data_IF_784998366355
#
_entry.id   IF_784998366355
#
_cell.length_a   1.000
_cell.length_b   1.000
_cell.length_c   1.000
_cell.angle_alpha   90.00
_cell.angle_beta   90.00
_cell.angle_gamma   90.00
#
_symmetry.space_group_name_H-M   'P 1'
#
loop_
_entity.id
_entity.type
_entity.pdbx_description
1 polymer ?
#
# COMPACT_ATOMS: atom_id res chain seq x y z
N UNK A 1 11.70 -16.37 16.68
CA UNK A 1 11.02 -16.19 15.66
C UNK A 1 9.65 -15.85 16.14
N UNK A 2 8.82 -15.07 15.53
CA UNK A 2 7.74 -13.82 15.64
C UNK A 2 6.70 -15.06 15.83
N UNK A 3 6.09 -15.60 16.98
CA UNK A 3 5.17 -16.68 17.08
C UNK A 3 3.50 -16.03 16.36
N UNK A 4 3.12 -16.54 15.10
CA UNK A 4 1.95 -15.56 14.75
C UNK A 4 0.32 -16.50 14.52
N UNK A 5 0.96 -17.71 15.96
CA UNK A 5 -0.75 -18.16 16.12
C UNK A 5 -0.88 -17.44 17.45
N UNK A 6 -0.70 -16.90 18.19
CA UNK A 6 -0.71 -16.20 19.58
C UNK A 6 -1.78 -15.30 19.19
N UNK A 7 -1.64 -14.54 17.99
CA UNK A 7 -2.21 -13.35 18.17
C UNK A 7 -3.49 -13.60 17.53
N UNK A 8 -3.56 -15.03 16.55
CA UNK A 8 -4.87 -14.76 15.72
C UNK A 8 -5.93 -15.67 16.36
N UNK A 9 -5.72 -16.34 17.58
CA UNK A 9 -6.12 -17.60 17.58
C UNK A 9 -5.91 -19.05 17.14
N UNK A 10 -6.32 -20.35 17.14
CA UNK A 10 -5.62 -21.22 16.72
C UNK A 10 -7.25 -21.32 15.88
N UNK A 11 -7.26 -21.09 14.84
CA UNK A 11 -8.13 -21.39 14.24
C UNK A 11 -7.15 -21.97 12.40
N UNK A 12 -7.47 -22.99 12.14
CA UNK A 12 -6.72 -23.76 10.83
C UNK A 12 -6.99 -22.95 9.70
N UNK A 13 -5.92 -22.56 8.94
CA UNK A 13 -6.33 -22.43 7.56
C UNK A 13 -7.42 -22.22 7.02
N UNK A 14 -8.44 -21.45 6.87
CA UNK A 14 -9.80 -22.31 6.03
C UNK A 14 -9.47 -22.59 4.49
N UNK A 15 -10.30 -23.41 4.36
CA UNK A 15 -10.25 -23.73 2.57
C UNK A 15 -11.26 -22.47 1.68
N UNK A 16 -10.25 -22.16 0.55
CA UNK A 16 -10.53 -21.03 0.09
C UNK A 16 -11.80 -20.67 -0.96
N UNK A 17 -12.68 -21.56 -0.75
CA UNK A 17 -13.54 -21.23 -2.22
C UNK A 17 -14.77 -20.52 -1.62
N UNK A 18 -15.31 -20.49 -0.07
CA UNK A 18 -16.64 -19.46 0.08
C UNK A 18 -16.07 -17.61 0.14
N UNK A 19 -17.38 -17.35 -0.41
CA UNK A 19 -17.53 -15.52 -0.70
C UNK A 19 -17.30 -15.02 0.68
N UNK A 20 -17.52 -15.80 1.70
CA UNK A 20 -17.43 -15.29 3.34
C UNK A 20 -16.26 -14.71 3.62
N UNK A 21 -14.99 -15.54 2.96
CA UNK A 21 -13.34 -15.73 3.23
C UNK A 21 -12.98 -14.58 3.00
N UNK A 22 -13.15 -13.75 2.08
CA UNK A 22 -12.56 -12.61 1.73
C UNK A 22 -12.48 -11.18 2.73
N UNK A 23 -13.61 -11.38 3.64
CA UNK A 23 -13.52 -10.17 4.62
C UNK A 23 -13.07 -10.69 5.86
N UNK A 24 -12.43 -10.10 6.70
CA UNK A 24 -12.29 -10.02 7.87
C UNK A 24 -13.01 -10.03 9.08
N UNK A 25 -12.73 -10.73 9.95
CA UNK A 25 -14.02 -10.57 11.09
C UNK A 25 -14.46 -9.03 11.73
N UNK A 26 -13.13 -8.53 11.36
CA UNK A 26 -12.61 -7.27 12.41
C UNK A 26 -12.85 -6.16 11.35
N UNK A 27 -13.28 -5.18 11.78
CA UNK A 27 -13.90 -3.82 11.25
C UNK A 27 -12.82 -2.81 10.85
N UNK A 28 -12.55 -1.76 10.04
CA UNK A 28 -11.36 -0.94 9.47
C UNK A 28 -11.14 -0.06 10.50
N UNK A 29 -12.05 -0.06 11.53
CA UNK A 29 -11.85 0.63 13.23
C UNK A 29 -11.34 -0.09 13.72
N UNK A 30 -11.68 -1.34 13.82
CA UNK A 30 -10.49 -2.47 14.91
C UNK A 30 -9.03 -2.18 13.97
N UNK A 31 -8.92 -2.30 12.83
CA UNK A 31 -7.44 -2.05 12.67
C UNK A 31 -6.48 -1.37 12.76
N UNK A 32 -7.29 -0.09 12.39
CA UNK A 32 -6.62 1.32 12.19
C UNK A 32 -6.27 2.09 13.12
N UNK A 33 -7.58 1.71 14.34
CA UNK A 33 -7.31 1.93 14.84
C UNK A 33 -8.85 3.26 15.26
N UNK A 34 -8.92 4.37 16.33
CA UNK A 34 -9.99 5.39 16.38
C UNK A 34 -9.58 6.71 15.27
N UNK A 35 -9.01 6.38 13.84
CA UNK A 35 -8.90 7.33 12.92
C UNK A 35 -10.09 7.02 11.94
N UNK A 36 -10.31 8.31 11.35
CA UNK A 36 -11.08 8.80 10.48
C UNK A 36 -10.78 7.49 9.04
N UNK A 37 -9.80 7.41 8.73
CA UNK A 37 -8.86 6.86 7.52
C UNK A 37 -10.10 5.40 7.37
N UNK A 38 -10.43 4.70 8.04
CA UNK A 38 -10.52 3.68 8.39
C UNK A 38 -11.96 3.29 7.82
N UNK A 39 -12.97 4.77 8.47
CA UNK A 39 -14.24 4.97 7.92
C UNK A 39 -14.34 5.38 6.43
N UNK A 40 -13.28 6.77 6.27
CA UNK A 40 -13.06 7.00 4.86
C UNK A 40 -13.12 6.23 3.74
N UNK A 41 -12.19 4.85 3.81
CA UNK A 41 -11.99 3.66 3.20
C UNK A 41 -13.17 2.62 3.36
N UNK A 42 -13.71 2.55 4.06
CA UNK A 42 -15.33 1.94 3.82
C UNK A 42 -16.42 2.23 3.34
N UNK A 43 -16.12 3.76 3.11
CA UNK A 43 -17.47 4.33 2.34
C UNK A 43 -17.00 4.43 1.38
N UNK A 44 -15.68 5.01 0.78
CA UNK A 44 -15.17 5.43 -0.60
C UNK A 44 -14.83 4.65 -0.96
N UNK A 45 -14.21 3.70 -0.85
CA UNK A 45 -13.21 2.48 -2.21
C UNK A 45 -14.74 1.26 -1.85
N UNK A 46 -16.16 1.56 -1.47
CA UNK A 46 -16.75 0.42 -0.99
C UNK A 46 -16.07 -1.05 -0.47
N UNK A 47 -15.49 -0.66 0.45
CA UNK A 47 -14.74 -1.68 0.95
C UNK A 47 -15.52 -2.17 2.31
N UNK A 48 -16.47 -2.50 2.67
CA UNK A 48 -17.08 -2.26 4.17
C UNK A 48 -15.72 -3.09 5.30
N UNK A 49 -14.77 -4.06 4.81
CA UNK A 49 -14.42 -4.30 5.69
C UNK A 49 -12.93 -4.45 5.46
N UNK A 50 -11.81 -4.84 6.19
CA UNK A 50 -10.57 -5.23 5.43
C UNK A 50 -10.91 -6.45 5.01
N UNK A 51 -10.23 -7.10 3.84
CA UNK A 51 -9.48 -8.54 3.62
C UNK A 51 -8.75 -8.92 4.86
N UNK A 52 -8.98 -10.38 4.84
CA UNK A 52 -8.27 -11.14 5.81
C UNK A 52 -6.71 -11.05 5.27
N UNK A 53 -6.16 -10.71 4.03
CA UNK A 53 -4.71 -10.66 4.24
C UNK A 53 -4.28 -9.27 5.00
N UNK A 54 -5.25 -8.08 4.20
CA UNK A 54 -5.08 -6.49 4.90
C UNK A 54 -5.31 -6.35 6.71
N UNK A 55 -6.15 -7.45 7.06
CA UNK A 55 -6.20 -7.17 8.87
C UNK A 55 -4.57 -8.49 9.16
N UNK A 56 -4.11 -9.32 8.48
CA UNK A 56 -3.28 -10.23 9.30
C UNK A 56 -2.17 -9.01 9.14
N UNK A 57 -1.76 -8.61 8.26
CA UNK A 57 -0.62 -7.76 7.89
C UNK A 57 -0.35 -6.61 8.37
N UNK A 58 -1.34 -5.95 8.75
CA UNK A 58 -1.51 -4.16 9.13
C UNK A 58 -0.62 -3.84 10.25
N UNK A 59 -0.74 -4.39 11.59
CA UNK A 59 0.30 -3.91 12.43
C UNK A 59 1.68 -4.54 12.34
N UNK A 60 1.87 -5.21 11.43
CA UNK A 60 3.36 -5.87 11.24
C UNK A 60 3.77 -4.91 10.14
N UNK A 61 3.15 -4.60 9.25
CA UNK A 61 3.47 -3.18 8.12
C UNK A 61 4.37 -1.66 9.08
N UNK A 62 2.75 -2.01 9.62
CA UNK A 62 2.76 -0.31 10.27
C UNK A 62 3.72 -0.15 11.27
N UNK A 63 4.63 -1.56 11.53
CA UNK A 63 5.70 -1.11 13.05
C UNK A 63 6.86 -1.05 12.20
N UNK A 64 6.93 -1.66 10.67
CA UNK A 64 8.15 -1.25 9.86
C UNK A 64 8.79 -2.87 9.94
N UNK A 65 8.48 -3.99 10.11
CA UNK A 65 9.02 -5.15 10.01
C UNK A 65 8.49 -5.62 9.14
N UNK A 66 9.87 -6.42 8.04
CA UNK A 66 9.68 -7.19 7.03
C UNK A 66 8.56 -8.32 7.11
N UNK A 67 7.73 -8.22 6.37
CA UNK A 67 6.97 -9.24 6.13
C UNK A 67 6.35 -9.98 4.64
N UNK A 68 6.31 -11.23 4.51
CA UNK A 68 6.22 -11.99 3.51
C UNK A 68 4.39 -12.00 3.28
N UNK A 69 4.20 -11.35 1.90
CA UNK A 69 2.57 -11.69 1.84
C UNK A 69 2.07 -12.70 0.35
N UNK A 70 1.88 -14.01 1.01
CA UNK A 70 1.41 -15.10 0.17
C UNK A 70 0.40 -15.57 -0.11
N UNK A 71 -0.65 -14.56 -1.12
CA UNK A 71 -1.80 -15.15 -1.26
C UNK A 71 -2.05 -14.69 -2.70
N UNK A 72 -3.24 -15.30 -2.83
CA UNK A 72 -4.01 -15.46 -4.74
C UNK A 72 -4.08 -13.99 -4.86
N UNK A 73 -3.75 -13.68 -6.68
CA UNK A 73 -4.69 -12.36 -7.26
C UNK A 73 -5.54 -11.99 -6.25
N UNK A 74 -6.05 -10.43 -6.37
CA UNK A 74 -7.51 -10.02 -5.93
C UNK A 74 -7.61 -10.37 -4.29
N UNK A 75 -7.11 -10.66 -3.98
CA UNK A 75 -6.91 -10.75 -2.19
C UNK A 75 -6.57 -9.52 -1.29
N UNK A 76 -6.49 -8.27 -2.14
CA UNK A 76 -6.32 -7.34 -1.91
C UNK A 76 -5.07 -6.66 -1.32
N UNK A 77 -3.84 -7.15 -2.00
CA UNK A 77 -2.63 -7.27 -0.86
C UNK A 77 -1.71 -6.16 -1.59
N UNK A 78 -1.89 -5.55 -2.55
CA UNK A 78 -1.72 -4.16 -2.86
C UNK A 78 -1.77 -2.84 -1.73
N UNK A 79 -3.69 -2.72 -1.12
CA UNK A 79 -3.79 -2.22 0.07
C UNK A 79 -3.30 -2.76 1.39
N UNK A 80 -2.99 -4.21 1.34
CA UNK A 80 -2.45 -4.41 3.09
C UNK A 80 -0.89 -4.06 3.04
N UNK A 81 -0.30 -3.55 2.21
CA UNK A 81 0.87 -2.97 1.93
C UNK A 81 0.88 -1.40 2.48
N UNK A 82 -0.15 -1.23 1.26
CA UNK A 82 0.15 0.44 1.06
C UNK A 82 -0.52 1.28 2.50
N UNK A 83 -1.71 0.63 2.84
CA UNK A 83 -2.44 1.50 4.08
C UNK A 83 -1.58 1.85 5.22
N UNK A 84 -0.68 0.57 5.76
CA UNK A 84 -0.07 0.74 6.98
C UNK A 84 1.07 1.84 6.55
N UNK A 85 1.97 1.49 5.55
CA UNK A 85 2.40 2.46 4.80
C UNK A 85 2.09 3.90 5.32
N UNK A 86 1.13 4.31 4.34
CA UNK A 86 0.18 5.24 4.38
C UNK A 86 -0.09 5.88 6.24
N UNK A 87 -0.40 5.26 6.84
CA UNK A 87 -0.29 6.12 7.83
C UNK A 87 0.75 5.84 8.50
N UNK A 88 1.53 5.12 8.47
CA UNK A 88 3.21 5.57 9.13
C UNK A 88 3.59 6.68 8.66
N UNK A 89 3.83 7.16 7.45
CA UNK A 89 4.56 7.73 6.82
C UNK A 89 4.39 9.23 6.03
N UNK A 90 3.15 8.87 6.52
CA UNK A 90 1.84 9.97 6.03
C UNK A 90 1.41 10.89 6.95
N UNK A 91 0.99 10.03 8.16
CA UNK A 91 0.32 10.89 9.40
C UNK A 91 1.45 11.18 10.55
N UNK A 92 2.72 10.57 10.50
CA UNK A 92 3.63 10.78 11.20
C UNK A 92 4.85 11.48 11.16
N UNK A 93 4.74 12.38 9.69
CA UNK A 93 5.69 13.23 9.83
C UNK A 93 5.71 15.14 10.31
N UNK A 94 6.40 15.67 10.48
CA UNK A 94 6.25 17.07 10.49
C UNK A 94 5.70 17.97 8.99
N UNK A 95 5.14 18.94 8.61
CA UNK A 95 4.92 19.55 7.63
C UNK A 95 6.20 20.01 6.53
N UNK A 96 7.53 20.26 7.27
CA UNK A 96 8.71 21.10 7.39
C UNK A 96 9.11 19.86 5.93
N UNK A 97 8.96 18.58 5.53
CA UNK A 97 8.97 17.18 4.99
C UNK A 97 7.82 16.85 3.73
N UNK A 98 7.26 17.30 2.71
CA UNK A 98 6.20 17.60 1.48
C UNK A 98 7.10 17.48 0.38
N UNK A 99 6.88 15.95 -0.03
CA UNK A 99 7.15 15.30 -0.96
C UNK A 99 8.33 15.31 -1.64
N UNK A 100 9.41 14.75 -0.14
CA UNK A 100 9.80 13.98 -0.25
C UNK A 100 9.75 12.61 -0.83
N UNK A 101 10.38 11.74 -1.24
CA UNK A 101 10.37 10.18 -1.67
C UNK A 101 10.36 9.28 -0.24
N UNK A 102 9.57 8.82 0.18
CA UNK A 102 9.17 8.35 1.08
C UNK A 102 9.23 6.93 1.00
N UNK A 103 8.01 6.59 -0.27
CA UNK A 103 7.45 5.08 -0.77
C UNK A 103 8.37 4.32 -2.17
N UNK A 104 8.85 3.39 -2.32
CA UNK A 104 9.19 2.93 -3.51
C UNK A 104 8.65 1.88 -3.17
N UNK A 105 7.71 1.21 -4.42
CA UNK A 105 6.86 -0.53 -4.81
C UNK A 105 7.50 -0.85 -6.16
N UNK A 106 8.29 -2.08 -6.00
CA UNK A 106 8.43 -2.58 -7.10
C UNK A 106 7.99 -3.51 -7.64
N UNK A 107 7.97 -3.52 -9.09
CA UNK A 107 6.71 -4.13 -9.84
C UNK A 107 7.57 -4.69 -11.23
N UNK A 108 6.96 -6.25 -11.38
CA UNK A 108 7.62 -6.75 -12.72
C UNK A 108 7.32 -5.87 -14.03
N UNK A 109 6.03 -5.40 -14.12
CA UNK A 109 5.86 -5.04 -15.66
C UNK A 109 5.59 -3.46 -15.11
N UNK A 110 5.57 -2.66 -16.72
CA UNK A 110 4.74 -1.56 -16.45
C UNK A 110 3.26 -1.30 -16.46
N UNK A 111 2.65 -2.12 -16.73
CA UNK A 111 0.91 -2.38 -16.49
C UNK A 111 1.19 -2.48 -15.09
N UNK A 112 1.41 -3.17 -14.21
CA UNK A 112 1.27 -3.58 -13.16
C UNK A 112 1.57 -2.10 -12.35
N UNK A 113 2.39 -1.52 -12.99
CA UNK A 113 2.83 -0.12 -12.59
C UNK A 113 2.39 1.14 -12.44
N UNK A 114 1.80 1.21 -13.33
CA UNK A 114 0.17 2.03 -13.54
C UNK A 114 -1.14 1.73 -12.71
N UNK A 115 -1.43 0.32 -13.10
CA UNK A 115 -2.74 -0.07 -11.90
C UNK A 115 -2.04 0.45 -10.52
N UNK A 116 -1.03 -0.47 -9.89
CA UNK A 116 -0.54 0.18 -8.82
C UNK A 116 -0.69 1.90 -8.46
N UNK A 117 -0.04 2.77 -9.35
CA UNK A 117 -0.40 4.34 -9.31
C UNK A 117 -1.26 4.28 -9.16
N UNK A 118 -2.82 3.85 -9.94
CA UNK A 118 -4.19 4.23 -9.93
C UNK A 118 -4.43 4.06 -8.34
N UNK A 119 -4.06 2.48 -7.85
CA UNK A 119 -4.35 2.31 -6.27
C UNK A 119 -4.58 3.49 -5.43
N UNK A 120 -3.15 3.49 -5.52
CA UNK A 120 -2.31 4.60 -4.53
C UNK A 120 -3.19 6.13 -5.00
N UNK A 121 -3.32 6.44 -5.98
CA UNK A 121 -3.84 7.37 -5.92
C UNK A 121 -5.34 7.47 -5.54
N UNK A 122 -6.05 6.60 -5.62
CA UNK A 122 -7.02 6.64 -5.14
C UNK A 122 -7.40 6.28 -3.84
N UNK A 123 -6.27 5.50 -2.97
CA UNK A 123 -6.46 5.46 -1.98
C UNK A 123 -5.93 6.54 -0.75
N UNK A 124 -4.97 7.71 -1.42
CA UNK A 124 -4.65 8.38 -0.76
C UNK A 124 -5.71 9.77 -0.96
N UNK A 125 -6.35 9.88 -1.94
CA UNK A 125 -7.94 10.67 -2.26
C UNK A 125 -8.64 10.23 -1.15
N UNK A 126 -9.36 9.19 -1.24
CA UNK A 126 -10.17 8.74 -0.02
C UNK A 126 -9.66 8.45 0.93
N UNK A 127 -8.66 9.08 1.44
CA UNK A 127 -8.18 8.88 2.92
C UNK A 127 -7.56 10.38 3.24
N UNK A 128 -8.26 11.49 2.52
CA UNK A 128 -7.77 13.25 2.61
C UNK A 128 -6.35 13.38 2.05
N UNK A 129 -5.74 12.93 1.55
CA UNK A 129 -4.27 13.26 1.27
C UNK A 129 -4.78 13.83 -0.54
N UNK A 130 -5.05 14.63 -0.55
CA UNK A 130 -5.28 15.28 -2.15
C UNK A 130 -4.20 15.53 -3.08
N UNK A 131 -3.04 16.10 -2.20
CA UNK A 131 -1.68 16.64 -2.43
C UNK A 131 -0.77 15.21 -2.61
N UNK A 132 -0.71 14.07 -2.26
CA UNK A 132 0.02 12.95 -2.26
C UNK A 132 0.30 12.14 -3.64
N UNK A 133 2.03 12.58 -3.82
CA UNK A 133 2.42 12.90 -5.58
C UNK A 133 3.02 11.26 -5.17
N UNK A 134 2.24 10.45 -6.55
CA UNK A 134 2.70 9.14 -6.96
C UNK A 134 3.12 9.39 -8.63
N UNK A 135 4.33 8.46 -8.58
CA UNK A 135 4.72 8.73 -10.57
C UNK A 135 5.11 6.87 -10.58
N UNK A 136 4.57 6.76 -11.90
CA UNK A 136 5.78 5.30 -11.93
C UNK A 136 7.10 5.78 -12.81
N UNK A 137 8.25 4.86 -12.34
CA UNK A 137 9.73 4.70 -13.44
C UNK A 137 9.50 3.42 -13.82
N UNK A 138 9.25 3.51 -15.56
CA UNK A 138 9.12 2.52 -16.28
C UNK A 138 9.45 2.48 -17.77
N UNK A 139 9.85 1.61 -18.35
CA UNK A 139 10.41 1.31 -19.22
C UNK A 139 9.49 2.61 -20.06
N UNK A 140 9.52 3.41 -21.44
CA UNK A 140 8.88 3.44 -22.54
C UNK A 140 8.63 5.13 -22.28
N UNK A 141 8.56 5.60 -21.25
CA UNK A 141 8.91 6.93 -21.28
C UNK A 141 9.90 7.39 -20.93
N UNK A 142 10.00 8.60 -21.94
CA UNK A 142 11.58 9.81 -21.68
C UNK A 142 12.25 9.64 -20.04
N UNK A 143 13.36 9.36 -20.08
CA UNK A 143 14.06 9.78 -18.66
C UNK A 143 14.01 11.36 -18.41
N UNK A 144 14.02 12.01 -19.70
CA UNK A 144 13.99 13.72 -19.03
C UNK A 144 12.46 14.22 -18.25
N UNK A 145 11.45 13.22 -18.77
CA UNK A 145 10.14 13.53 -18.09
C UNK A 145 10.06 12.82 -16.68
N UNK A 146 10.82 11.43 -16.78
CA UNK A 146 10.99 11.40 -15.32
C UNK A 146 11.55 11.63 -14.47
N UNK A 147 12.76 12.42 -14.72
CA UNK A 147 13.30 12.86 -13.81
C UNK A 147 13.07 13.99 -13.52
N UNK A 148 12.60 14.75 -14.16
CA UNK A 148 11.95 16.08 -13.95
C UNK A 148 10.63 15.76 -12.89
N UNK A 149 9.87 15.10 -12.80
CA UNK A 149 8.69 14.53 -11.94
C UNK A 149 9.45 14.09 -10.64
N UNK A 150 10.55 13.40 -10.64
CA UNK A 150 11.20 13.01 -9.37
C UNK A 150 11.98 15.04 -8.42
N UNK A 151 12.65 15.55 -9.71
CA UNK A 151 12.85 16.66 -8.70
C UNK A 151 11.94 17.94 -8.60
N UNK A 152 10.28 17.59 -8.87
CA UNK A 152 9.47 18.34 -8.78
C UNK A 152 9.12 17.76 -7.57
N UNK A 153 9.70 17.00 -6.73
CA UNK A 153 8.77 16.08 -5.40
C UNK A 153 7.70 15.25 -5.96
N UNK A 154 8.11 14.26 -5.15
CA UNK A 154 7.29 12.93 -5.22
C UNK A 154 7.38 12.26 -4.13
N UNK A 155 6.22 11.80 -3.38
CA UNK A 155 6.06 10.77 -2.02
C UNK A 155 6.43 9.41 -2.38
N UNK A 156 5.94 9.08 -3.38
CA UNK A 156 5.73 7.11 -3.86
C UNK A 156 6.11 7.09 -5.68
N UNK A 157 7.14 6.14 -5.64
CA UNK A 157 7.43 5.87 -6.73
C UNK A 157 6.52 3.98 -6.83
N UNK A 158 6.46 4.27 -8.26
CA UNK A 158 6.27 2.60 -8.29
C UNK A 158 7.14 2.35 -9.98
N UNK A 159 7.91 1.11 -10.06
CA UNK A 159 9.26 0.95 -10.60
C UNK A 159 9.48 -0.29 -11.27
N UNK A 160 9.32 -0.46 -12.48
CA UNK A 160 10.73 -1.24 -13.12
C UNK A 160 11.93 -1.83 -12.33
N UNK A 161 12.49 -2.71 -11.80
CA UNK A 161 13.40 -3.01 -11.35
C UNK A 161 14.75 -2.28 -12.63
N UNK A 162 14.50 -3.14 -13.71
CA UNK A 162 15.66 -2.35 -14.78
C UNK A 162 15.35 -0.75 -14.54
N UNK A 163 14.23 -0.29 -14.91
CA UNK A 163 14.14 0.94 -14.89
C UNK A 163 14.88 2.24 -13.69
N UNK A 164 14.27 1.51 -12.63
CA UNK A 164 14.44 2.32 -11.13
C UNK A 164 16.70 1.97 -11.29
N UNK A 165 16.72 0.70 -11.50
CA UNK A 165 18.77 0.74 -11.28
C UNK A 165 19.20 1.66 -12.45
N UNK A 166 18.30 1.71 -13.99
CA UNK A 166 19.08 2.40 -14.73
C UNK A 166 18.95 3.83 -14.57
N UNK A 167 17.66 4.40 -14.08
CA UNK A 167 17.94 5.87 -13.69
C UNK A 167 18.63 6.48 -12.13
N UNK A 168 19.07 5.35 -11.48
CA UNK A 168 19.91 6.03 -10.06
C UNK A 168 21.74 5.94 -10.63
N UNK A 169 22.15 4.95 -11.89
CA UNK A 169 23.24 4.66 -11.83
C UNK A 169 23.87 6.17 -13.40
N UNK A 170 22.74 6.67 -13.76
CA UNK A 170 22.94 7.99 -15.06
C UNK A 170 22.63 9.13 -14.62
#
# INVERSE_FOLDING_TARGET
AIDWDERNGTEAAPKLDAPDHFFSKKSWSQVFGVTDMGARLAQRLNLPRPSRVQNMTFYDVQEGLNVLIADQSGSGKTLAYMLPLFQRYVLGQPEDEEHLLKLVVLVPTSDLAEQTVAVAKSAAVNCGWDDFRVHSITGGQPATIQRRLLKNGVDMIVATAGRLRWLMLE
#
